data_IF_203932117679
#
_entry.id   IF_203932117679
#
_cell.length_a   1.000
_cell.length_b   1.000
_cell.length_c   1.000
_cell.angle_alpha   90.00
_cell.angle_beta   90.00
_cell.angle_gamma   90.00
#
_symmetry.space_group_name_H-M   'P 1'
#
loop_
_entity.id
_entity.type
_entity.pdbx_description
1 polymer ?
#
# COMPACT_ATOMS: atom_id res chain seq x y z
N UNK A 1 32.35 12.76 0.42
CA UNK A 1 32.18 13.82 1.13
C UNK A 1 30.22 13.31 2.26
N UNK A 2 30.38 14.58 3.38
CA UNK A 2 30.00 13.38 4.00
C UNK A 2 28.10 13.02 4.05
N UNK A 3 27.84 14.17 3.20
CA UNK A 3 26.29 14.03 2.55
C UNK A 3 25.57 13.42 1.56
N UNK A 4 24.83 12.33 1.62
CA UNK A 4 24.09 11.42 0.74
C UNK A 4 23.31 11.63 -0.04
N UNK A 5 23.12 13.05 -0.54
CA UNK A 5 22.10 13.77 -1.49
C UNK A 5 22.09 14.72 -2.08
N UNK A 6 23.37 14.46 -2.57
CA UNK A 6 23.81 15.83 -3.33
C UNK A 6 22.65 16.39 -4.41
N UNK A 7 22.56 17.29 -4.89
CA UNK A 7 21.98 17.86 -6.04
C UNK A 7 22.73 18.06 -7.42
N UNK A 8 22.75 16.99 -8.47
CA UNK A 8 23.10 17.33 -9.48
C UNK A 8 23.59 18.28 -9.68
N UNK A 9 24.78 19.14 -10.19
CA UNK A 9 24.96 20.27 -10.84
C UNK A 9 24.72 21.84 -10.23
N UNK A 10 24.54 21.27 -9.15
CA UNK A 10 24.56 22.51 -7.90
C UNK A 10 25.78 22.88 -7.13
N UNK A 11 26.86 22.30 -7.46
CA UNK A 11 28.39 22.79 -7.06
C UNK A 11 28.92 23.13 -7.47
N UNK A 12 30.06 23.84 -6.96
CA UNK A 12 31.14 24.76 -7.34
C UNK A 12 32.25 24.77 -6.46
N UNK A 13 33.61 24.72 -7.07
CA UNK A 13 34.77 24.02 -6.44
C UNK A 13 35.98 25.31 -6.77
N UNK A 14 36.36 25.78 -6.09
CA UNK A 14 37.39 26.63 -6.28
C UNK A 14 38.45 26.96 -5.68
N UNK A 15 39.53 27.23 -5.60
CA UNK A 15 41.24 27.82 -5.07
C UNK A 15 41.21 29.01 -5.36
N UNK A 16 41.01 29.89 -4.02
CA UNK A 16 41.11 31.48 -3.94
C UNK A 16 39.94 31.74 -5.24
N UNK A 17 40.30 33.03 -5.75
CA UNK A 17 39.61 33.53 -6.98
C UNK A 17 39.31 32.35 -8.17
N UNK A 18 40.08 31.51 -8.63
CA UNK A 18 40.38 30.30 -9.80
C UNK A 18 38.90 29.31 -9.21
N UNK A 19 38.15 29.01 -10.43
CA UNK A 19 37.05 28.43 -9.88
C UNK A 19 37.27 26.99 -11.36
N UNK A 20 37.11 26.37 -10.58
CA UNK A 20 37.22 24.65 -11.77
C UNK A 20 36.92 24.80 -12.23
N UNK A 21 36.78 24.03 -13.88
CA UNK A 21 35.62 23.77 -14.91
C UNK A 21 35.18 22.65 -14.65
N UNK A 22 34.18 21.91 -14.06
CA UNK A 22 33.61 20.68 -14.22
C UNK A 22 33.15 20.01 -15.70
N UNK A 23 34.17 18.78 -15.71
CA UNK A 23 33.86 17.70 -16.46
C UNK A 23 35.12 18.18 -17.31
N UNK A 24 36.22 19.11 -17.12
CA UNK A 24 37.65 19.07 -17.75
C UNK A 24 38.94 19.13 -16.33
N UNK A 25 38.46 19.55 -15.23
CA UNK A 25 39.43 19.59 -14.18
C UNK A 25 38.76 18.81 -12.87
N UNK A 26 37.68 18.26 -12.99
CA UNK A 26 37.23 17.91 -11.59
C UNK A 26 35.80 16.54 -12.33
N UNK A 27 35.06 15.56 -11.58
CA UNK A 27 34.34 14.83 -11.82
C UNK A 27 34.07 14.60 -10.74
N UNK A 28 32.58 14.61 -10.43
CA UNK A 28 31.87 14.37 -8.89
C UNK A 28 30.36 12.72 -9.48
N UNK A 29 31.13 11.90 -9.23
CA UNK A 29 29.81 10.54 -8.66
C UNK A 29 28.84 11.21 -7.35
N UNK A 30 28.08 11.95 -7.73
CA UNK A 30 26.83 12.36 -6.98
C UNK A 30 25.98 10.84 -6.17
N UNK A 31 26.16 9.89 -6.51
CA UNK A 31 25.12 8.79 -6.40
C UNK A 31 26.05 8.23 -4.76
N UNK A 32 27.49 8.72 -5.15
CA UNK A 32 28.50 7.87 -3.84
C UNK A 32 29.44 8.89 -3.01
N UNK A 33 28.72 10.31 -3.60
CA UNK A 33 29.51 11.53 -3.20
C UNK A 33 31.19 11.84 -3.11
N UNK A 34 31.40 11.06 -4.26
CA UNK A 34 32.88 10.68 -4.68
C UNK A 34 33.36 12.23 -6.01
N UNK A 35 34.57 12.77 -5.48
CA UNK A 35 34.97 13.52 -6.48
C UNK A 35 36.43 12.99 -6.90
N UNK A 36 36.73 12.87 -8.08
CA UNK A 36 37.49 12.68 -8.90
C UNK A 36 38.66 13.93 -9.40
N UNK A 37 39.68 14.14 -8.83
CA UNK A 37 40.09 15.26 -9.18
C UNK A 37 41.27 14.85 -11.13
N UNK A 38 40.77 15.59 -11.68
CA UNK A 38 42.01 15.58 -13.02
C UNK A 38 42.86 16.99 -13.53
N UNK A 39 42.83 18.05 -12.51
CA UNK A 39 43.34 19.62 -12.86
C UNK A 39 44.80 18.78 -12.45
N UNK A 40 45.93 19.97 -13.19
CA UNK A 40 47.43 19.76 -12.89
C UNK A 40 47.64 21.13 -11.51
N UNK A 41 46.63 21.45 -11.36
CA UNK A 41 47.15 22.86 -10.30
C UNK A 41 47.14 22.41 -8.52
N UNK A 42 48.32 22.19 -8.55
CA UNK A 42 48.82 22.15 -7.28
C UNK A 42 49.57 23.38 -6.08
N UNK A 43 49.11 24.35 -6.73
CA UNK A 43 49.74 25.41 -5.87
C UNK A 43 48.54 26.21 -5.36
N UNK A 44 47.60 25.26 -4.69
CA UNK A 44 46.52 25.17 -4.13
C UNK A 44 46.27 25.27 -2.29
N UNK A 45 46.03 25.89 -1.76
CA UNK A 45 46.23 25.51 -0.08
C UNK A 45 45.43 25.50 0.72
N UNK A 46 44.32 25.67 -0.57
CA UNK A 46 42.74 25.09 0.34
C UNK A 46 41.71 25.56 -0.90
N UNK A 47 41.06 24.14 -0.83
CA UNK A 47 40.00 23.74 -1.85
C UNK A 47 38.68 24.07 -1.02
N UNK A 48 37.79 25.11 -1.66
CA UNK A 48 36.36 25.16 -1.31
C UNK A 48 35.53 24.77 -1.97
N UNK A 49 34.81 23.96 -1.40
CA UNK A 49 33.42 23.26 -2.47
C UNK A 49 32.14 23.50 -1.97
N UNK A 50 31.18 24.48 -2.15
CA UNK A 50 29.87 24.64 -2.20
C UNK A 50 29.20 23.60 -2.99
N UNK A 51 28.03 22.83 -2.54
CA UNK A 51 26.96 22.45 -3.57
C UNK A 51 25.63 22.62 -2.64
N UNK A 52 24.60 21.98 -3.05
CA UNK A 52 23.33 22.05 -2.43
C UNK A 52 22.89 20.88 -2.04
N UNK A 53 22.42 20.10 -1.03
CA UNK A 53 21.63 18.99 -0.33
C UNK A 53 20.29 19.19 -0.69
N UNK A 54 19.98 17.88 -0.90
CA UNK A 54 18.58 17.60 -0.86
C UNK A 54 17.96 18.03 0.90
N UNK A 55 17.08 18.23 1.75
CA UNK A 55 16.95 18.30 3.24
C UNK A 55 16.23 17.21 3.57
N UNK A 56 16.36 15.56 2.95
CA UNK A 56 15.52 14.69 2.83
C UNK A 56 15.94 13.94 4.30
N UNK A 57 15.62 13.94 5.04
CA UNK A 57 15.83 12.72 6.60
C UNK A 57 15.23 11.44 6.59
N UNK A 58 15.48 10.75 5.73
CA UNK A 58 15.13 9.92 5.50
C UNK A 58 15.43 8.27 6.23
N UNK A 59 14.47 8.30 7.17
CA UNK A 59 14.86 6.95 8.42
C UNK A 59 15.37 6.18 8.03
N UNK A 60 16.75 5.62 8.13
CA UNK A 60 18.00 4.44 7.88
C UNK A 60 16.92 2.96 8.17
N UNK A 61 15.63 2.91 8.82
CA UNK A 61 15.13 1.99 9.18
C UNK A 61 13.44 2.45 8.96
N UNK A 62 12.97 2.17 8.12
CA UNK A 62 11.56 2.13 8.12
C UNK A 62 10.64 0.56 8.57
N UNK A 63 10.66 0.46 9.55
CA UNK A 63 9.98 -0.64 9.97
C UNK A 63 8.22 -0.26 10.96
N UNK A 64 7.41 -0.46 9.64
CA UNK A 64 5.53 -0.16 9.99
C UNK A 64 5.30 -1.27 10.38
N UNK A 65 5.87 -2.39 9.77
CA UNK A 65 5.14 -3.44 9.82
C UNK A 65 6.40 -4.59 9.59
N UNK A 66 6.66 -5.82 10.46
CA UNK A 66 6.96 -7.13 10.63
C UNK A 66 6.27 -7.94 9.49
N UNK A 67 6.25 -7.96 8.18
CA UNK A 67 5.77 -9.13 7.38
C UNK A 67 6.25 -10.08 8.13
N UNK A 68 5.11 -11.43 8.40
CA UNK A 68 5.28 -12.36 8.39
C UNK A 68 5.49 -12.94 7.05
N UNK A 69 6.66 -13.69 6.56
CA UNK A 69 6.62 -14.27 5.20
C UNK A 69 5.60 -15.30 5.00
N UNK A 70 4.45 -14.84 4.35
CA UNK A 70 3.42 -16.45 3.89
C UNK A 70 4.30 -17.32 2.99
N UNK A 71 4.19 -18.38 3.21
CA UNK A 71 4.16 -19.89 2.99
C UNK A 71 4.12 -19.27 1.23
N UNK A 72 5.43 -19.63 0.66
CA UNK A 72 5.34 -19.75 -0.72
C UNK A 72 4.42 -20.84 -1.46
N UNK A 73 3.90 -21.31 -0.65
CA UNK A 73 2.90 -23.39 -1.63
C UNK A 73 1.54 -22.73 -0.85
N UNK A 74 0.71 -22.24 -1.85
CA UNK A 74 -0.72 -22.42 -2.56
C UNK A 74 -1.06 -20.99 -2.55
N UNK A 75 -2.05 -21.02 -3.88
CA UNK A 75 -2.52 -20.27 -4.45
C UNK A 75 -3.76 -21.37 -5.32
N UNK A 76 -4.62 -21.59 -3.94
CA UNK A 76 -5.94 -22.49 -4.28
C UNK A 76 -6.65 -21.53 -5.52
N UNK A 77 -7.26 -21.41 -6.17
CA UNK A 77 -8.12 -20.55 -7.34
C UNK A 77 -9.35 -20.67 -6.01
N UNK A 78 -9.36 -19.31 -5.67
CA UNK A 78 -10.38 -18.66 -5.38
C UNK A 78 -12.02 -19.47 -5.96
N UNK A 79 -12.23 -20.35 -5.40
CA UNK A 79 -13.69 -20.99 -5.51
C UNK A 79 -14.32 -20.23 -3.66
N UNK A 80 -15.30 -19.47 -3.80
CA UNK A 80 -15.73 -18.56 -3.24
C UNK A 80 -16.47 -19.85 -1.50
N UNK A 81 -15.69 -20.11 -0.83
CA UNK A 81 -15.83 -21.36 -0.08
C UNK A 81 -16.05 -20.05 1.26
N UNK A 82 -17.87 -19.42 1.78
CA UNK A 82 -18.00 -18.73 2.49
C UNK A 82 -18.23 -19.59 4.10
N UNK A 83 -18.29 -21.15 3.39
CA UNK A 83 -19.26 -21.82 4.91
C UNK A 83 -17.87 -22.02 5.52
N UNK A 84 -16.41 -22.37 5.43
CA UNK A 84 -15.33 -23.19 6.05
C UNK A 84 -14.91 -22.77 7.06
N UNK A 85 -14.98 -20.86 7.56
CA UNK A 85 -14.71 -20.46 8.76
C UNK A 85 -15.71 -20.51 10.23
N UNK A 86 -16.49 -21.19 9.89
CA UNK A 86 -17.22 -21.70 11.83
C UNK A 86 -16.61 -23.67 12.13
N UNK A 87 -15.76 -24.16 11.42
CA UNK A 87 -15.27 -25.15 11.75
C UNK A 87 -13.75 -25.38 11.72
N UNK A 88 -12.51 -24.53 12.62
CA UNK A 88 -11.60 -25.05 12.72
C UNK A 88 -11.04 -24.86 14.12
N UNK A 89 -11.49 -26.07 14.86
CA UNK A 89 -10.46 -25.60 16.09
C UNK A 89 -9.01 -26.48 15.83
N UNK A 90 -8.06 -26.20 16.17
CA UNK A 90 -6.87 -26.51 16.62
C UNK A 90 -5.32 -25.43 17.13
N UNK A 91 -5.04 -24.89 18.13
CA UNK A 91 -3.92 -24.50 18.51
C UNK A 91 -3.37 -23.19 18.82
N UNK A 92 -3.65 -22.97 20.20
CA UNK A 92 -3.24 -21.37 20.09
C UNK A 92 -1.39 -21.27 20.06
N UNK A 93 -0.89 -20.54 18.83
CA UNK A 93 0.15 -20.26 18.95
C UNK A 93 0.00 -18.87 19.38
N UNK A 94 0.59 -18.92 20.92
CA UNK A 94 0.73 -17.39 21.43
C UNK A 94 1.90 -16.37 20.75
N UNK A 95 1.05 -15.29 20.03
CA UNK A 95 2.20 -14.29 19.44
C UNK A 95 1.18 -13.32 18.98
N UNK A 96 0.31 -12.60 19.30
CA UNK A 96 -0.01 -11.65 19.21
C UNK A 96 -0.77 -10.60 20.38
N UNK A 97 -0.70 -9.69 21.11
CA UNK A 97 -1.29 -8.72 21.80
C UNK A 97 -2.37 -8.86 22.06
N UNK A 98 -2.71 -9.66 23.02
CA UNK A 98 -4.92 -9.58 22.70
C UNK A 98 -5.41 -8.30 23.41
N UNK A 99 -5.77 -7.50 22.41
CA UNK A 99 -6.59 -6.14 22.35
C UNK A 99 -7.88 -7.18 23.63
N UNK A 100 -7.90 -6.83 24.59
CA UNK A 100 -8.60 -7.80 25.76
C UNK A 100 -10.59 -7.36 24.87
N UNK A 101 -10.55 -6.99 23.72
CA UNK A 101 -11.74 -6.50 23.39
C UNK A 101 -12.30 -6.83 22.30
N UNK A 102 -11.96 -7.20 21.19
CA UNK A 102 -11.89 -7.36 19.91
C UNK A 102 -11.02 -8.64 19.18
N UNK A 103 -11.95 -9.82 19.01
CA UNK A 103 -11.26 -11.39 18.25
C UNK A 103 -11.46 -10.54 16.84
N UNK A 104 -10.07 -10.03 16.22
CA UNK A 104 -9.74 -9.33 14.92
C UNK A 104 -9.04 -10.80 14.30
N UNK A 105 -9.37 -11.20 13.29
CA UNK A 105 -8.65 -11.64 12.00
C UNK A 105 -8.20 -10.81 11.10
N UNK A 106 -7.06 -10.65 10.84
CA UNK A 106 -6.60 -9.62 9.63
C UNK A 106 -5.87 -10.17 8.52
N UNK A 107 -6.34 -10.02 7.78
CA UNK A 107 -5.53 -10.89 6.26
C UNK A 107 -5.18 -9.69 5.23
N UNK A 108 -4.48 -9.17 4.31
CA UNK A 108 -3.99 -8.73 3.16
C UNK A 108 -2.10 -8.33 2.82
N UNK A 109 -2.13 -7.13 1.88
CA UNK A 109 -1.18 -7.14 1.61
C UNK A 109 -1.50 -5.02 1.48
N UNK A 110 -0.32 -4.67 2.43
CA UNK A 110 -0.30 -2.77 1.83
C UNK A 110 1.18 -2.94 0.69
N UNK A 111 1.09 -2.29 -0.10
CA UNK A 111 2.40 -2.29 -1.25
C UNK A 111 2.50 -0.68 -1.49
N UNK A 112 3.88 0.05 -1.14
CA UNK A 112 3.73 1.26 -1.55
C UNK A 112 5.16 1.87 -2.21
N UNK A 113 5.34 1.67 -3.68
CA UNK A 113 6.35 1.78 -4.93
C UNK A 113 7.22 2.88 -4.95
N UNK A 114 7.69 3.40 -5.05
CA UNK A 114 8.35 4.79 -5.53
C UNK A 114 9.11 4.52 -6.98
N UNK A 115 9.09 5.10 -7.75
CA UNK A 115 10.11 4.92 -9.25
C UNK A 115 10.77 6.72 -9.72
N UNK A 116 12.30 6.50 -10.16
CA UNK A 116 12.46 7.50 -10.86
C UNK A 116 13.34 6.94 -12.18
N UNK A 117 12.72 7.74 -12.81
CA UNK A 117 13.81 7.71 -13.96
C UNK A 117 14.76 8.65 -14.50
N UNK A 118 15.43 8.10 -15.10
CA UNK A 118 16.10 9.26 -15.87
C UNK A 118 15.06 10.37 -16.81
N UNK A 119 15.62 11.69 -16.68
CA UNK A 119 14.18 12.77 -17.36
C UNK A 119 13.04 12.18 -17.10
N UNK A 120 12.45 11.77 -16.20
CA UNK A 120 11.39 11.12 -15.60
C UNK A 120 10.71 11.72 -14.52
N UNK A 121 9.57 12.44 -14.11
CA UNK A 121 9.34 12.88 -12.42
C UNK A 121 9.28 11.58 -11.88
N UNK A 122 9.18 11.82 -10.70
CA UNK A 122 9.04 10.86 -9.34
C UNK A 122 7.78 10.37 -9.38
N UNK A 123 7.69 9.32 -9.65
CA UNK A 123 6.18 8.42 -8.89
C UNK A 123 6.09 7.71 -7.94
N UNK A 124 4.72 7.72 -7.45
CA UNK A 124 4.27 6.59 -6.11
C UNK A 124 3.37 5.69 -6.71
N UNK A 125 3.41 4.69 -6.47
CA UNK A 125 2.75 3.39 -6.77
C UNK A 125 2.08 3.17 -5.43
N UNK A 126 1.06 2.72 -5.66
CA UNK A 126 0.28 2.11 -4.86
C UNK A 126 -0.84 1.03 -4.47
N UNK A 127 -0.50 0.04 -3.91
CA UNK A 127 -1.96 -0.84 -3.69
C UNK A 127 -2.38 -1.43 -2.36
N UNK A 128 -4.02 -1.68 -2.19
CA UNK A 128 -3.80 -2.36 -0.76
C UNK A 128 -4.89 -3.58 -1.31
N UNK A 129 -4.98 -4.23 -0.33
CA UNK A 129 -5.51 -5.32 -0.25
C UNK A 129 -5.56 -5.98 1.04
N UNK A 130 -6.99 -6.01 1.69
CA UNK A 130 -7.33 -6.18 3.49
C UNK A 130 -8.72 -7.07 3.56
N UNK A 131 -8.97 -7.70 4.43
CA UNK A 131 -9.68 -8.44 4.62
C UNK A 131 -9.53 -8.34 6.18
N UNK A 132 -10.98 -8.22 6.48
CA UNK A 132 -11.29 -8.03 7.92
C UNK A 132 -12.25 -8.78 8.54
N UNK A 133 -11.97 -9.73 9.54
CA UNK A 133 -13.49 -10.50 10.27
C UNK A 133 -13.26 -10.90 11.69
N UNK A 134 -14.05 -10.55 12.38
CA UNK A 134 -14.41 -10.99 13.82
C UNK A 134 -15.57 -10.19 14.38
N UNK A 135 -15.39 -10.12 16.20
CA UNK A 135 -16.21 -9.62 16.66
C UNK A 135 -15.64 -8.33 16.95
N UNK A 136 -16.12 -7.22 17.05
CA UNK A 136 -15.76 -5.52 17.82
C UNK A 136 -16.38 -5.55 18.52
N UNK A 137 -17.59 -6.12 19.36
CA UNK A 137 -18.00 -5.79 20.59
C UNK A 137 -19.29 -7.27 20.13
N UNK A 138 -19.51 -7.50 22.05
CA UNK A 138 -20.57 -8.48 22.38
C UNK A 138 -21.86 -8.27 21.23
N UNK A 139 -21.94 -9.82 20.90
CA UNK A 139 -22.48 -9.11 19.26
C UNK A 139 -22.98 -8.73 18.50
N UNK A 140 -21.86 -8.00 18.17
CA UNK A 140 -21.61 -7.46 16.72
C UNK A 140 -20.18 -8.12 16.02
N UNK A 141 -20.66 -8.51 14.47
CA UNK A 141 -19.46 -9.02 13.77
C UNK A 141 -19.37 -8.16 12.92
N UNK A 142 -17.80 -7.85 12.60
CA UNK A 142 -17.51 -7.47 10.92
C UNK A 142 -16.99 -8.15 10.66
N UNK A 143 -17.48 -7.86 8.54
CA UNK A 143 -16.67 -8.28 8.00
C UNK A 143 -16.45 -7.11 6.69
N UNK A 144 -14.98 -7.29 6.73
CA UNK A 144 -14.79 -5.79 5.51
C UNK A 144 -13.84 -5.98 4.48
N UNK A 145 -13.78 -5.77 3.38
CA UNK A 145 -12.70 -6.06 2.43
C UNK A 145 -12.71 -4.23 1.97
N UNK A 146 -11.35 -3.99 1.60
CA UNK A 146 -11.00 -3.05 0.94
C UNK A 146 -9.41 -3.46 0.05
N UNK A 147 -10.07 -2.89 -1.02
CA UNK A 147 -9.00 -2.95 -2.25
C UNK A 147 -9.09 -1.64 -3.04
N UNK A 148 -7.82 -1.42 -3.34
CA UNK A 148 -7.11 -0.11 -4.18
C UNK A 148 -6.71 -0.10 -5.34
N UNK A 149 -6.69 -0.74 -5.83
CA UNK A 149 -5.83 -1.32 -7.23
C UNK A 149 -6.11 -1.21 -8.37
N UNK A 150 -5.75 -0.06 -8.75
CA UNK A 150 -5.74 0.26 -10.44
C UNK A 150 -4.36 -0.93 -11.17
N UNK A 151 -5.34 -1.89 -11.45
CA UNK A 151 -4.92 -2.64 -12.52
C UNK A 151 -4.61 -2.47 -13.54
N UNK A 152 -3.93 -2.24 -14.38
CA UNK A 152 -3.49 -2.03 -15.42
C UNK A 152 -3.98 -3.01 -16.25
N UNK A 153 -5.26 -3.11 -17.09
CA UNK A 153 -5.93 -4.47 -17.43
C UNK A 153 -5.30 -4.00 -19.00
N UNK A 154 -4.33 -4.79 -19.74
CA UNK A 154 -4.01 -4.76 -21.39
C UNK A 154 -5.19 -5.71 -22.34
N UNK A 155 -6.24 -4.92 -22.61
CA UNK A 155 -7.26 -5.57 -23.64
C UNK A 155 -6.77 -6.35 -24.43
N UNK A 156 -6.66 -8.18 -24.39
CA UNK A 156 -6.65 -9.00 -25.18
C UNK A 156 -7.35 -9.10 -26.33
N UNK A 157 -7.81 -7.88 -26.68
CA UNK A 157 -8.66 -7.70 -28.00
C UNK A 157 -9.99 -8.75 -27.90
N UNK A 158 -10.95 -9.37 -26.80
CA UNK A 158 -12.37 -9.97 -26.69
C UNK A 158 -12.93 -9.04 -25.85
N UNK A 159 -14.15 -9.32 -26.20
CA UNK A 159 -15.23 -8.55 -25.22
C UNK A 159 -15.40 -9.10 -23.71
N UNK A 160 -14.45 -9.50 -22.95
CA UNK A 160 -15.08 -9.86 -21.47
C UNK A 160 -15.34 -8.46 -20.57
N UNK A 161 -16.25 -8.94 -20.11
CA UNK A 161 -17.37 -8.03 -18.97
C UNK A 161 -15.82 -7.79 -17.99
N UNK A 162 -15.35 -6.46 -17.96
CA UNK A 162 -14.30 -5.82 -16.77
C UNK A 162 -14.44 -6.13 -15.27
N UNK A 163 -14.34 -6.92 -14.46
CA UNK A 163 -14.34 -7.15 -13.16
C UNK A 163 -13.45 -5.99 -12.89
N UNK A 164 -14.25 -4.82 -12.31
CA UNK A 164 -13.14 -3.62 -11.85
C UNK A 164 -12.88 -4.25 -10.68
N UNK A 165 -11.82 -4.17 -9.50
CA UNK A 165 -11.61 -4.56 -8.33
C UNK A 165 -10.91 -3.16 -7.39
N UNK A 166 -11.73 -2.12 -7.59
CA UNK A 166 -11.95 -0.77 -6.74
C UNK A 166 -12.93 -1.46 -5.87
N UNK A 167 -13.26 -2.38 -4.44
CA UNK A 167 -13.96 -2.70 -3.93
C UNK A 167 -13.59 -2.03 -2.22
N UNK A 168 -14.90 -1.59 -1.78
CA UNK A 168 -15.00 -0.98 -0.08
C UNK A 168 -16.24 -1.47 0.26
N UNK A 169 -16.16 -2.34 1.29
CA UNK A 169 -17.50 -2.46 2.11
C UNK A 169 -16.66 -2.87 3.19
N UNK A 170 -17.77 -2.77 4.08
CA UNK A 170 -17.65 -2.78 5.58
C UNK A 170 -19.16 -3.59 5.79
N UNK A 171 -19.48 -4.72 6.20
CA UNK A 171 -20.26 -5.17 6.74
C UNK A 171 -20.54 -5.62 8.59
N UNK A 172 -21.41 -4.54 9.21
CA UNK A 172 -22.19 -5.08 10.62
C UNK A 172 -22.93 -5.68 10.10
N UNK A 173 -22.53 -6.82 11.36
CA UNK A 173 -23.83 -7.58 11.75
C UNK A 173 -24.40 -7.66 12.98
N UNK A 174 -25.53 -7.99 13.85
CA UNK A 174 -25.29 -8.30 14.76
C UNK A 174 -27.58 -8.95 15.47
N UNK A 175 -27.69 -9.37 16.53
CA UNK A 175 -28.71 -9.94 16.35
C UNK A 175 -29.85 -9.21 15.94
N UNK A 176 -29.77 -7.38 16.26
CA UNK A 176 -30.96 -6.44 15.70
C UNK A 176 -30.50 -5.80 14.91
N UNK A 177 -29.70 -6.02 14.40
CA UNK A 177 -29.19 -5.03 13.06
C UNK A 177 -28.18 -5.04 12.16
N UNK A 178 -28.93 -4.86 11.14
CA UNK A 178 -27.44 -5.37 10.15
C UNK A 178 -26.96 -3.79 9.46
N UNK A 179 -26.10 -3.77 9.27
CA UNK A 179 -25.39 -2.73 8.40
C UNK A 179 -24.26 -2.46 7.81
N UNK A 180 -24.57 -2.08 6.60
CA UNK A 180 -23.31 -2.67 4.79
C UNK A 180 -22.89 -1.04 4.76
N UNK A 181 -21.43 -0.40 4.57
CA UNK A 181 -20.70 0.90 4.78
C UNK A 181 -20.29 0.18 2.99
N UNK A 182 -20.16 1.60 2.36
CA UNK A 182 -19.58 1.69 1.16
C UNK A 182 -20.33 0.66 -0.16
N UNK A 183 -19.87 -0.77 -0.76
CA UNK A 183 -20.40 -1.18 -2.20
C UNK A 183 -21.32 -1.96 -1.84
N UNK A 184 -22.45 -2.15 -2.17
CA UNK A 184 -23.63 -3.46 -1.88
C UNK A 184 -24.27 -3.81 -3.22
N UNK A 185 -25.11 -4.73 -3.13
CA UNK A 185 -25.75 -5.06 -3.98
C UNK A 185 -27.46 -4.79 -3.42
N UNK A 186 -28.41 -4.30 -4.38
CA UNK A 186 -29.80 -4.92 -3.78
C UNK A 186 -30.36 -5.78 -5.22
N UNK A 187 -31.30 -6.70 -4.10
CA UNK A 187 -31.54 -7.82 -5.02
C UNK A 187 -33.23 -7.65 -4.34
N UNK A 188 -34.08 -7.33 -5.45
CA UNK A 188 -35.43 -7.44 -5.05
C UNK A 188 -36.15 -8.54 -5.89
N UNK A 189 -36.99 -9.27 -5.23
CA UNK A 189 -37.58 -10.74 -6.10
C UNK A 189 -38.66 -10.89 -5.81
N UNK A 190 -39.60 -9.29 -4.75
CA UNK A 190 -41.14 -10.23 -4.51
C UNK A 190 -41.86 -9.57 -5.19
N UNK A 191 -42.40 -10.10 -6.72
CA UNK A 191 -42.62 -10.31 -7.99
C UNK A 191 -42.58 -10.96 -8.91
N UNK A 192 -43.61 -12.07 -9.47
CA UNK A 192 -43.38 -12.86 -10.59
C UNK A 192 -42.72 -12.11 -11.88
N UNK A 193 -43.16 -10.77 -12.27
CA UNK A 193 -43.02 -9.56 -13.38
C UNK A 193 -41.92 -8.82 -13.07
N UNK A 194 -41.33 -8.63 -11.99
CA UNK A 194 -40.39 -7.75 -11.19
C UNK A 194 -38.88 -8.02 -10.95
N UNK A 195 -38.28 -8.42 -11.27
CA UNK A 195 -36.61 -8.86 -11.16
C UNK A 195 -35.55 -7.75 -10.60
N UNK A 196 -35.24 -6.91 -9.66
CA UNK A 196 -34.50 -6.10 -10.04
C UNK A 196 -32.89 -6.13 -8.87
N UNK A 197 -31.67 -5.85 -9.42
CA UNK A 197 -30.34 -5.79 -9.29
C UNK A 197 -30.00 -4.99 -9.62
N UNK A 198 -29.41 -4.20 -8.48
CA UNK A 198 -28.99 -2.31 -8.56
C UNK A 198 -27.28 -3.24 -7.70
N UNK A 199 -25.95 -2.65 -7.95
CA UNK A 199 -25.02 -2.11 -7.34
C UNK A 199 -25.10 -0.77 -6.61
N UNK A 200 -25.13 -0.56 -5.67
CA UNK A 200 -25.11 0.57 -4.98
C UNK A 200 -23.92 0.99 -4.02
N UNK A 201 -23.58 2.17 -3.88
CA UNK A 201 -22.66 3.02 -3.23
C UNK A 201 -23.06 3.72 -1.97
N UNK A 202 -22.78 3.40 -0.98
CA UNK A 202 -23.69 4.62 0.33
C UNK A 202 -23.44 3.71 2.14
N UNK A 203 -24.44 3.95 2.24
CA UNK A 203 -25.01 3.22 3.84
C UNK A 203 -25.86 2.43 3.55
N UNK A 204 -26.03 1.42 4.14
CA UNK A 204 -27.69 0.57 4.25
C UNK A 204 -27.57 0.02 5.66
N UNK A 205 -28.90 0.42 6.33
CA UNK A 205 -28.87 0.11 7.49
C UNK A 205 -30.34 -1.16 7.87
N UNK A 206 -30.19 -2.06 8.10
CA UNK A 206 -31.45 -2.92 8.14
C UNK A 206 -31.89 -3.25 9.81
N UNK A 207 -32.72 -2.96 10.14
CA UNK A 207 -32.87 -2.62 11.75
C UNK A 207 -34.62 -4.13 11.83
N UNK A 208 -33.86 -5.26 12.46
CA UNK A 208 -34.86 -6.18 11.93
C UNK A 208 -33.94 -7.62 12.89
N UNK A 209 -34.77 -8.58 13.62
CA UNK A 209 -34.35 -9.75 14.32
C UNK A 209 -33.81 -10.74 13.32
N UNK A 210 -32.42 -10.87 13.68
CA UNK A 210 -31.73 -12.07 12.09
C UNK A 210 -32.74 -13.10 12.83
N UNK A 211 -33.43 -14.04 11.72
CA UNK A 211 -33.72 -15.31 12.11
C UNK A 211 -32.59 -15.88 12.68
N UNK A 212 -33.23 -16.31 14.49
CA UNK A 212 -31.83 -17.71 14.75
C UNK A 212 -32.27 -18.71 13.50
N UNK A 213 -31.65 -19.44 13.17
CA UNK A 213 -32.00 -20.98 12.94
C UNK A 213 -32.08 -21.20 13.84
N UNK A 214 -33.01 -21.91 14.46
CA UNK A 214 -33.73 -23.15 15.33
C UNK A 214 -33.76 -24.15 15.06
#
# INVERSE_FOLDING_TARGET
MPDSFIIAQSETLRCGEYIFARGTDYHIDYGRAIITWFGNRTDCDSLILNYRVLPLRLPTRLSLFQLQPLPQDSLPAAKLELESLITSSQSPRRGFAQNRGANLVKRGSLTRGLSVGTNQALTVDSGLRMQIAGEIAEGVEVVAALTDQNTPIQPEGNTQTLQEIDKVSVQLKSPTFNATLGDFEIAYDGSEFARYSRKLQGARLAVGRSPVNA
#
